data_IF_090261539326
#
_entry.id   IF_090261539326
#
_cell.length_a   1.000
_cell.length_b   1.000
_cell.length_c   1.000
_cell.angle_alpha   90.00
_cell.angle_beta   90.00
_cell.angle_gamma   90.00
#
_symmetry.space_group_name_H-M   'P 1'
#
loop_
_entity.id
_entity.type
_entity.pdbx_description
1 polymer ?
#
# COMPACT_ATOMS: atom_id res chain seq x y z
N UNK A 1 -0.53 -16.34 27.88
CA UNK A 1 0.11 -17.42 27.98
C UNK A 1 -0.14 -18.39 29.18
N UNK A 2 -1.14 -19.59 29.59
CA UNK A 2 -0.84 -20.11 30.72
C UNK A 2 0.18 -21.28 30.88
N UNK A 3 1.33 -21.12 29.45
CA UNK A 3 2.06 -22.46 29.14
C UNK A 3 3.30 -21.92 30.37
N UNK A 4 3.68 -23.14 30.80
CA UNK A 4 5.02 -22.92 31.79
C UNK A 4 5.75 -23.01 30.64
N UNK A 5 7.22 -22.03 30.90
CA UNK A 5 8.38 -21.86 30.34
C UNK A 5 9.24 -22.59 31.15
N UNK A 6 10.07 -23.30 30.54
CA UNK A 6 11.45 -24.34 30.72
C UNK A 6 12.81 -23.60 30.08
N UNK A 7 13.23 -23.00 31.17
CA UNK A 7 14.72 -22.56 30.48
C UNK A 7 15.66 -23.26 31.10
N UNK A 8 16.55 -23.83 30.51
CA UNK A 8 17.96 -24.42 30.70
C UNK A 8 19.43 -23.45 30.82
N UNK A 9 19.36 -23.51 32.09
CA UNK A 9 20.28 -22.32 32.07
C UNK A 9 21.94 -22.91 32.45
N UNK A 10 23.28 -22.92 31.99
CA UNK A 10 24.41 -23.32 32.23
C UNK A 10 25.34 -21.73 32.75
N UNK A 11 25.37 -21.80 33.41
CA UNK A 11 26.95 -21.03 33.85
C UNK A 11 28.06 -21.80 34.22
N UNK A 12 29.03 -21.53 33.85
CA UNK A 12 30.67 -21.46 34.34
C UNK A 12 31.50 -20.38 35.17
N UNK A 13 31.71 -20.35 36.09
CA UNK A 13 31.99 -19.61 36.88
C UNK A 13 33.80 -20.14 37.12
N UNK A 14 34.80 -19.65 36.87
CA UNK A 14 36.33 -18.91 37.09
C UNK A 14 36.80 -18.21 38.03
N UNK A 15 37.09 -18.86 39.09
CA UNK A 15 37.10 -17.74 40.41
C UNK A 15 39.23 -18.29 40.54
N UNK A 16 39.74 -17.24 40.66
CA UNK A 16 41.06 -17.13 40.82
C UNK A 16 41.28 -16.38 42.31
N UNK A 17 41.54 -17.31 43.12
CA UNK A 17 41.89 -16.40 44.64
C UNK A 17 42.98 -16.87 44.91
N UNK A 18 44.13 -16.10 45.48
CA UNK A 18 45.14 -15.62 45.10
C UNK A 18 44.99 -15.68 47.00
N UNK A 19 45.13 -16.35 47.74
CA UNK A 19 45.62 -16.82 49.64
C UNK A 19 47.11 -16.90 50.00
N UNK A 20 47.57 -15.49 50.85
CA UNK A 20 48.75 -15.51 51.39
C UNK A 20 48.58 -15.98 52.19
N UNK A 21 49.26 -17.37 52.59
CA UNK A 21 49.62 -17.84 54.20
C UNK A 21 51.06 -17.29 54.39
N UNK A 22 50.37 -16.64 55.83
CA UNK A 22 51.65 -16.78 56.92
C UNK A 22 52.18 -18.00 57.66
N UNK A 23 53.00 -18.37 57.63
CA UNK A 23 53.12 -19.71 58.53
C UNK A 23 53.71 -18.55 59.55
N UNK A 24 53.54 -18.64 60.62
CA UNK A 24 54.16 -18.30 61.84
C UNK A 24 54.89 -19.05 62.83
N UNK A 25 55.91 -19.48 61.76
CA UNK A 25 56.88 -20.28 62.79
C UNK A 25 58.10 -19.37 63.00
N UNK A 26 58.27 -18.78 64.20
CA UNK A 26 59.32 -17.65 64.98
C UNK A 26 60.81 -17.55 64.44
N UNK A 27 61.21 -17.58 63.16
CA UNK A 27 62.43 -17.55 62.64
C UNK A 27 62.68 -16.97 61.48
N UNK A 28 62.67 -15.98 61.98
CA UNK A 28 63.38 -14.52 61.23
C UNK A 28 62.98 -14.57 59.42
N UNK A 29 62.25 -15.17 58.69
CA UNK A 29 62.49 -14.95 56.96
C UNK A 29 61.13 -15.19 56.60
N UNK A 30 60.21 -14.24 56.57
CA UNK A 30 58.76 -14.66 55.96
C UNK A 30 59.10 -15.58 54.13
N UNK A 31 58.43 -16.60 54.35
CA UNK A 31 58.14 -17.47 53.27
C UNK A 31 56.64 -17.16 53.23
N UNK A 32 56.63 -16.19 51.40
CA UNK A 32 55.31 -15.85 51.07
C UNK A 32 55.16 -17.55 50.38
N UNK A 33 54.24 -18.35 50.68
CA UNK A 33 53.75 -19.09 49.72
C UNK A 33 52.52 -18.93 49.46
N UNK A 34 52.57 -18.32 47.95
CA UNK A 34 51.17 -18.42 47.31
C UNK A 34 50.83 -19.68 46.90
N UNK A 35 49.57 -20.45 47.42
CA UNK A 35 48.90 -20.91 47.01
C UNK A 35 47.84 -20.75 45.99
N UNK A 36 47.83 -20.66 44.67
CA UNK A 36 46.84 -20.25 43.45
C UNK A 36 45.22 -21.36 44.01
N UNK A 37 44.53 -20.73 43.98
CA UNK A 37 43.68 -21.92 44.50
C UNK A 37 42.88 -21.27 43.31
N UNK A 38 42.46 -22.10 42.54
CA UNK A 38 41.85 -22.06 41.03
C UNK A 38 40.64 -23.06 41.17
N UNK A 39 39.41 -22.34 41.71
CA UNK A 39 37.99 -22.82 41.96
C UNK A 39 37.21 -22.57 40.57
N UNK A 40 36.99 -23.92 39.76
CA UNK A 40 36.02 -23.94 38.45
C UNK A 40 34.74 -24.50 38.55
N UNK A 41 33.66 -23.99 38.98
CA UNK A 41 32.24 -24.44 39.09
C UNK A 41 31.37 -24.42 38.37
N UNK A 42 31.02 -25.43 37.22
CA UNK A 42 29.87 -25.53 36.38
C UNK A 42 28.58 -25.74 37.12
N UNK A 43 27.40 -24.95 36.88
CA UNK A 43 26.52 -24.97 37.22
C UNK A 43 25.23 -24.99 36.49
N UNK A 44 24.49 -26.11 35.96
CA UNK A 44 23.23 -26.41 35.43
C UNK A 44 21.99 -26.43 35.81
N UNK A 45 20.84 -25.34 35.53
CA UNK A 45 20.15 -25.18 35.99
C UNK A 45 18.50 -25.17 35.38
N UNK A 46 17.61 -26.08 35.67
CA UNK A 46 16.19 -26.05 34.95
C UNK A 46 15.66 -25.41 36.08
N UNK A 47 14.80 -24.07 34.85
CA UNK A 47 14.22 -23.23 35.70
C UNK A 47 12.56 -23.24 34.98
N UNK A 48 11.56 -23.86 35.53
CA UNK A 48 10.42 -23.89 35.29
C UNK A 48 9.75 -22.91 35.81
N UNK A 49 9.17 -21.83 35.23
CA UNK A 49 8.19 -20.39 35.28
C UNK A 49 6.67 -20.87 34.50
N UNK A 50 5.85 -20.63 35.98
CA UNK A 50 4.15 -20.86 35.51
C UNK A 50 3.72 -19.40 36.14
N UNK A 51 3.01 -18.54 35.08
CA UNK A 51 2.41 -17.40 36.05
C UNK A 51 0.98 -18.34 36.16
N UNK A 52 0.92 -18.12 37.67
CA UNK A 52 -0.69 -18.83 38.36
C UNK A 52 -1.51 -17.78 38.40
N UNK A 53 -1.33 -16.28 38.67
CA UNK A 53 -2.21 -15.35 38.51
C UNK A 53 -1.41 -14.10 37.65
N UNK A 54 -2.30 -13.29 37.23
CA UNK A 54 -1.76 -12.25 36.33
C UNK A 54 -3.14 -10.92 36.58
N UNK A 55 -3.62 -11.02 38.03
CA UNK A 55 -4.31 -9.94 37.95
C UNK A 55 -5.78 -9.93 36.52
N UNK A 56 -5.96 -10.79 35.92
CA UNK A 56 -6.71 -10.52 34.88
C UNK A 56 -6.17 -10.10 33.65
N UNK A 57 -4.92 -9.71 33.62
CA UNK A 57 -4.15 -9.23 32.71
C UNK A 57 -4.38 -10.39 30.68
N UNK A 58 -4.85 -11.67 31.32
CA UNK A 58 -4.55 -12.54 30.75
C UNK A 58 -6.21 -12.56 29.28
N UNK A 59 -7.11 -12.56 30.43
CA UNK A 59 -8.41 -12.05 30.33
C UNK A 59 -8.61 -10.90 29.22
N UNK A 60 -8.13 -10.13 29.37
CA UNK A 60 -7.94 -8.47 29.29
C UNK A 60 -7.39 -8.61 27.64
N UNK A 61 -5.98 -9.40 27.65
CA UNK A 61 -5.27 -9.72 26.52
C UNK A 61 -6.05 -10.51 25.21
N UNK A 62 -7.11 -11.01 25.76
CA UNK A 62 -7.68 -12.11 25.00
C UNK A 62 -9.13 -11.73 24.44
N UNK A 63 -9.64 -10.50 25.04
CA UNK A 63 -10.39 -9.96 25.01
C UNK A 63 -9.94 -8.53 23.92
N UNK A 64 -9.22 -7.89 24.32
CA UNK A 64 -8.12 -7.12 23.24
C UNK A 64 -7.88 -7.82 21.84
N UNK A 65 -7.22 -9.36 21.97
CA UNK A 65 -7.27 -9.62 20.73
C UNK A 65 -8.44 -10.15 19.70
N UNK A 66 -9.62 -10.16 20.41
CA UNK A 66 -10.80 -10.65 19.74
C UNK A 66 -11.39 -9.62 19.04
N UNK A 67 -11.39 -8.44 20.03
CA UNK A 67 -11.69 -6.92 19.10
C UNK A 67 -10.84 -6.78 17.93
N UNK A 68 -9.94 -7.03 18.23
CA UNK A 68 -8.47 -6.81 17.36
C UNK A 68 -9.08 -7.66 15.62
N UNK A 69 -9.42 -8.85 16.19
CA UNK A 69 -9.85 -10.06 15.21
C UNK A 69 -10.72 -9.14 14.46
N UNK A 70 -11.88 -9.01 15.10
CA UNK A 70 -13.42 -8.82 14.54
C UNK A 70 -13.41 -7.28 13.63
N UNK A 71 -12.05 -6.39 14.41
CA UNK A 71 -11.80 -5.30 13.78
C UNK A 71 -11.07 -5.43 12.05
N UNK A 72 -10.38 -6.42 12.02
CA UNK A 72 -9.93 -6.79 11.15
C UNK A 72 -10.63 -7.32 10.08
N UNK A 73 -11.57 -8.12 10.35
CA UNK A 73 -12.63 -9.02 9.44
C UNK A 73 -13.53 -7.46 9.19
N UNK A 74 -13.96 -6.45 10.03
CA UNK A 74 -15.05 -5.55 9.12
C UNK A 74 -13.67 -4.56 8.63
N UNK A 75 -12.46 -4.25 8.63
CA UNK A 75 -12.00 -3.53 7.70
C UNK A 75 -11.65 -4.25 6.40
N UNK A 76 -11.69 -5.78 6.17
CA UNK A 76 -11.42 -6.49 5.52
C UNK A 76 -12.57 -6.13 4.62
N UNK A 77 -14.28 -6.54 5.10
CA UNK A 77 -15.28 -6.14 4.40
C UNK A 77 -16.15 -4.81 4.12
N UNK A 78 -15.16 -4.10 4.60
CA UNK A 78 -15.32 -2.38 4.09
C UNK A 78 -14.46 -2.50 2.99
N UNK A 79 -13.47 -3.08 2.85
CA UNK A 79 -11.96 -2.78 1.34
C UNK A 79 -12.78 -3.62 0.55
N UNK A 80 -13.68 -4.80 0.47
CA UNK A 80 -13.80 -5.19 -0.53
C UNK A 80 -15.29 -4.51 -1.15
N UNK A 81 -16.20 -4.11 -0.30
CA UNK A 81 -17.25 -3.32 -0.44
C UNK A 81 -17.02 -2.17 -1.19
N UNK A 82 -15.65 -1.37 -0.86
CA UNK A 82 -15.59 0.02 -1.42
C UNK A 82 -14.62 -0.52 -2.87
N UNK A 83 -13.93 -1.51 -3.07
CA UNK A 83 -13.69 -1.89 -4.15
C UNK A 83 -14.58 -2.02 -4.97
N UNK A 84 -15.79 -3.23 -5.00
CA UNK A 84 -16.88 -3.19 -5.69
C UNK A 84 -17.24 -1.83 -6.22
N UNK A 85 -17.89 -1.01 -5.28
CA UNK A 85 -18.51 0.87 -5.25
C UNK A 85 -17.55 1.70 -6.16
N UNK A 86 -16.52 1.36 -6.29
CA UNK A 86 -15.14 2.11 -7.32
C UNK A 86 -15.36 1.00 -8.67
N UNK A 87 -15.37 -0.23 -9.26
CA UNK A 87 -15.16 -0.80 -9.68
C UNK A 87 -16.61 -0.35 -10.72
N UNK A 88 -18.45 -0.75 -10.07
CA UNK A 88 -19.07 0.08 -10.51
C UNK A 88 -19.17 1.66 -10.88
N UNK A 89 -18.80 2.11 -10.18
CA UNK A 89 -18.36 3.85 -10.55
C UNK A 89 -17.59 4.42 -11.87
N UNK A 90 -16.22 3.43 -12.11
CA UNK A 90 -15.92 3.41 -12.93
C UNK A 90 -16.26 3.05 -14.33
N UNK A 91 -16.98 1.49 -14.37
CA UNK A 91 -18.10 1.33 -15.30
C UNK A 91 -19.35 1.93 -15.81
N UNK A 92 -19.86 2.91 -14.86
CA UNK A 92 -20.63 3.72 -15.05
C UNK A 92 -20.23 4.93 -15.65
N UNK A 93 -19.48 5.53 -15.60
CA UNK A 93 -18.40 6.49 -16.26
C UNK A 93 -17.84 5.82 -17.43
N UNK A 94 -17.53 5.29 -17.41
CA UNK A 94 -17.44 4.39 -19.33
C UNK A 94 -18.27 5.08 -20.17
N UNK A 95 -19.63 4.44 -19.48
CA UNK A 95 -20.71 4.07 -20.65
C UNK A 95 -21.14 5.32 -20.67
N UNK A 96 -21.07 6.30 -19.33
CA UNK A 96 -21.65 7.83 -20.47
C UNK A 96 -20.08 8.08 -21.08
N UNK A 97 -18.68 8.32 -20.98
CA UNK A 97 -18.58 8.53 -21.78
C UNK A 97 -18.65 8.09 -23.24
N UNK A 98 -18.79 6.54 -23.19
CA UNK A 98 -19.01 5.91 -24.64
C UNK A 98 -19.82 6.55 -24.97
N UNK A 99 -21.43 7.19 -24.96
CA UNK A 99 -22.38 8.00 -25.26
C UNK A 99 -21.97 9.83 -25.29
N UNK A 100 -21.17 10.00 -24.69
CA UNK A 100 -20.76 11.38 -25.01
C UNK A 100 -19.68 11.46 -26.26
N UNK A 101 -18.76 10.32 -26.53
CA UNK A 101 -17.84 10.26 -27.41
C UNK A 101 -18.81 10.48 -28.93
N UNK A 102 -19.94 9.43 -28.53
CA UNK A 102 -20.71 9.40 -30.33
C UNK A 102 -21.68 10.58 -30.36
N UNK A 103 -21.95 11.75 -29.15
CA UNK A 103 -22.44 13.30 -29.18
C UNK A 103 -21.74 13.96 -29.81
N UNK A 104 -20.23 14.13 -29.67
CA UNK A 104 -19.24 14.72 -29.87
C UNK A 104 -18.89 14.87 -31.16
N UNK A 105 -18.95 13.39 -31.74
CA UNK A 105 -18.53 12.75 -33.64
C UNK A 105 -19.92 13.30 -33.96
N UNK A 106 -21.08 13.45 -33.64
CA UNK A 106 -22.25 13.95 -34.26
C UNK A 106 -22.35 15.34 -34.29
N UNK A 107 -21.52 16.17 -33.55
CA UNK A 107 -21.34 17.46 -33.58
C UNK A 107 -20.33 17.78 -34.46
N UNK A 108 -19.25 17.40 -34.56
CA UNK A 108 -18.25 17.34 -35.84
C UNK A 108 -19.14 17.30 -36.78
N UNK A 109 -19.46 16.31 -37.24
CA UNK A 109 -20.54 16.16 -38.43
C UNK A 109 -20.95 17.60 -38.70
N UNK A 110 -21.90 17.36 -37.77
CA UNK A 110 -23.49 18.57 -37.67
C UNK A 110 -22.52 20.42 -38.18
N UNK A 111 -21.15 20.64 -37.31
CA UNK A 111 -20.31 21.50 -37.69
C UNK A 111 -20.09 21.57 -39.09
N UNK A 112 -19.05 20.31 -39.33
CA UNK A 112 -18.78 20.21 -40.65
C UNK A 112 -20.03 20.61 -41.64
N UNK A 113 -20.70 19.99 -41.83
CA UNK A 113 -22.07 20.36 -42.84
C UNK A 113 -22.63 21.85 -42.48
N UNK A 114 -22.54 22.30 -41.43
CA UNK A 114 -22.45 24.01 -41.23
C UNK A 114 -21.80 24.72 -42.00
N UNK A 115 -20.48 24.28 -41.77
CA UNK A 115 -19.49 25.42 -42.56
C UNK A 115 -19.61 25.45 -43.66
N UNK A 116 -19.94 23.86 -44.47
CA UNK A 116 -19.85 23.78 -45.47
C UNK A 116 -21.35 24.37 -46.32
N UNK A 117 -22.20 24.71 -46.00
CA UNK A 117 -23.15 25.09 -46.08
C UNK A 117 -23.11 26.83 -46.33
N UNK A 118 -22.32 27.17 -45.33
CA UNK A 118 -22.48 28.59 -44.80
C UNK A 118 -21.44 29.21 -46.32
N UNK A 119 -20.34 28.66 -46.48
CA UNK A 119 -18.75 28.78 -47.28
C UNK A 119 -19.97 28.88 -48.77
N UNK A 120 -20.77 27.62 -48.76
CA UNK A 120 -21.74 28.21 -50.41
C UNK A 120 -22.31 29.39 -50.43
N UNK A 121 -22.95 29.44 -49.16
CA UNK A 121 -23.54 30.95 -49.38
C UNK A 121 -22.76 32.14 -49.21
N UNK A 122 -21.51 32.10 -48.60
CA UNK A 122 -20.51 33.16 -49.00
C UNK A 122 -19.99 33.11 -50.29
N UNK A 123 -19.44 32.21 -51.26
CA UNK A 123 -19.82 31.72 -52.72
C UNK A 123 -20.36 32.76 -53.69
N UNK A 124 -21.89 32.32 -52.94
CA UNK A 124 -23.00 33.25 -53.63
C UNK A 124 -23.37 34.73 -53.12
N UNK A 125 -22.66 35.04 -52.36
CA UNK A 125 -22.93 36.67 -51.64
C UNK A 125 -23.77 36.39 -51.04
N UNK A 126 -24.97 35.43 -50.11
CA UNK A 126 -25.57 35.48 -48.97
C UNK A 126 -25.18 35.45 -48.01
N UNK A 127 -24.33 35.08 -47.92
CA UNK A 127 -23.58 34.76 -46.25
C UNK A 127 -22.03 36.14 -46.02
N UNK A 128 -21.95 36.54 -45.17
CA UNK A 128 -20.50 37.36 -44.84
C UNK A 128 -19.29 36.42 -44.13
N UNK A 129 -18.10 37.18 -44.56
CA UNK A 129 -17.11 36.44 -44.09
C UNK A 129 -16.80 36.26 -42.31
N UNK A 130 -18.09 36.94 -41.79
CA UNK A 130 -17.64 36.63 -40.38
C UNK A 130 -18.53 35.49 -39.86
N UNK A 131 -19.94 35.10 -40.87
CA UNK A 131 -20.46 34.00 -40.48
C UNK A 131 -19.79 32.49 -40.71
N UNK A 132 -18.61 32.82 -42.03
CA UNK A 132 -17.53 31.77 -42.13
C UNK A 132 -16.78 31.53 -41.58
N UNK A 133 -15.78 32.73 -41.11
CA UNK A 133 -15.05 32.55 -39.47
C UNK A 133 -15.85 31.54 -38.35
N UNK A 134 -16.96 31.98 -38.41
CA UNK A 134 -16.93 31.67 -37.28
C UNK A 134 -17.61 30.01 -37.13
N UNK A 135 -18.03 29.92 -38.36
CA UNK A 135 -18.45 28.31 -38.58
C UNK A 135 -17.01 27.52 -38.41
N UNK A 136 -15.73 27.70 -39.38
CA UNK A 136 -14.75 27.41 -38.99
C UNK A 136 -14.58 27.16 -37.67
N UNK A 137 -14.56 28.46 -37.20
CA UNK A 137 -14.54 28.15 -35.39
C UNK A 137 -15.18 27.37 -34.50
N UNK A 138 -16.72 27.21 -35.03
CA UNK A 138 -17.22 25.86 -34.10
C UNK A 138 -17.44 24.53 -34.78
N UNK A 139 -16.30 24.07 -36.09
CA UNK A 139 -15.85 23.09 -36.61
C UNK A 139 -14.55 23.04 -35.81
N UNK A 140 -13.64 23.49 -35.43
CA UNK A 140 -12.45 23.62 -34.77
C UNK A 140 -12.65 23.22 -33.35
N UNK A 141 -13.78 23.61 -32.95
CA UNK A 141 -14.09 23.95 -31.26
C UNK A 141 -14.87 22.56 -30.93
N UNK A 142 -15.78 21.93 -32.44
CA UNK A 142 -16.22 20.92 -32.18
C UNK A 142 -14.84 19.47 -32.03
N UNK A 143 -14.29 19.75 -33.01
CA UNK A 143 -13.20 18.62 -33.44
C UNK A 143 -12.05 18.36 -32.22
N UNK A 144 -12.20 19.65 -31.15
CA UNK A 144 -11.42 19.93 -30.38
C UNK A 144 -11.71 18.83 -28.92
N UNK A 145 -13.23 19.22 -28.66
CA UNK A 145 -14.19 18.84 -28.02
C UNK A 145 -14.17 16.99 -28.66
N UNK A 146 -14.27 16.31 -29.45
CA UNK A 146 -14.03 15.25 -29.75
C UNK A 146 -12.89 14.53 -29.23
N UNK A 147 -11.48 15.12 -29.57
CA UNK A 147 -10.39 14.52 -29.26
C UNK A 147 -10.31 14.67 -27.71
N UNK A 148 -10.77 15.73 -26.65
CA UNK A 148 -10.97 15.78 -25.64
C UNK A 148 -11.55 14.48 -25.07
N UNK A 149 -12.92 14.44 -25.32
CA UNK A 149 -13.65 12.64 -25.05
C UNK A 149 -13.30 11.57 -25.53
N UNK A 150 -12.37 11.77 -26.64
CA UNK A 150 -11.90 10.29 -26.69
C UNK A 150 -10.79 10.30 -25.42
N UNK A 151 -9.63 11.12 -25.45
CA UNK A 151 -9.03 10.66 -24.12
C UNK A 151 -9.56 10.95 -22.80
N UNK A 152 -10.21 11.30 -22.87
CA UNK A 152 -11.43 10.98 -20.94
C UNK A 152 -11.69 9.95 -21.18
N UNK A 153 -12.25 8.78 -22.49
CA UNK A 153 -12.56 7.68 -22.37
C UNK A 153 -11.47 6.72 -22.13
N UNK A 154 -10.35 7.01 -22.88
CA UNK A 154 -9.30 5.93 -23.07
C UNK A 154 -8.75 6.01 -21.24
N UNK A 155 -8.64 7.12 -20.65
CA UNK A 155 -8.10 7.57 -19.47
C UNK A 155 -9.01 6.63 -18.37
N UNK A 156 -10.14 6.84 -18.53
CA UNK A 156 -11.26 6.45 -18.03
C UNK A 156 -11.02 4.72 -17.92
N UNK A 157 -11.40 4.25 -18.97
CA UNK A 157 -11.19 2.82 -19.72
C UNK A 157 -9.61 2.20 -18.55
N UNK A 158 -8.32 3.11 -18.56
CA UNK A 158 -8.02 2.18 -18.07
C UNK A 158 -7.95 2.62 -16.20
N UNK A 159 -8.70 3.14 -16.13
CA UNK A 159 -9.33 3.73 -14.43
C UNK A 159 -10.02 2.47 -13.99
N UNK A 160 -10.84 2.11 -14.66
CA UNK A 160 -11.86 1.18 -15.21
C UNK A 160 -10.51 -0.39 -14.51
N UNK A 161 -9.90 -0.79 -15.26
CA UNK A 161 -8.80 -1.98 -15.89
C UNK A 161 -7.90 -1.87 -13.90
N UNK A 162 -7.43 -0.79 -13.58
CA UNK A 162 -6.72 -0.27 -12.80
C UNK A 162 -7.69 -0.55 -11.36
N UNK A 163 -8.91 -0.38 -11.20
CA UNK A 163 -9.81 -0.81 -10.26
C UNK A 163 -10.24 -2.00 -10.36
N UNK A 164 -10.38 -2.58 -11.17
CA UNK A 164 -10.62 -4.01 -11.47
C UNK A 164 -9.76 -5.34 -11.41
N UNK A 165 -8.35 -4.31 -10.49
CA UNK A 165 -6.93 -5.24 -10.76
C UNK A 165 -6.48 -6.04 -11.84
N UNK A 166 -6.84 -5.36 -13.43
CA UNK A 166 -6.77 -6.20 -14.54
C UNK A 166 -5.90 -5.63 -15.51
N UNK A 167 -5.32 -3.74 -14.94
CA UNK A 167 -4.33 -3.23 -15.84
C UNK A 167 -3.21 -4.01 -16.16
N UNK A 168 -2.95 -4.08 -17.31
CA UNK A 168 -1.39 -4.76 -17.83
C UNK A 168 -1.14 -4.11 -18.59
N UNK A 169 0.62 -3.98 -18.98
CA UNK A 169 1.20 -3.41 -19.85
C UNK A 169 0.61 -3.52 -20.93
N UNK A 170 0.47 -4.50 -21.68
CA UNK A 170 -0.54 -5.05 -22.64
C UNK A 170 -1.54 -4.01 -23.17
N UNK A 171 -2.43 -3.25 -22.18
CA UNK A 171 -3.52 -2.36 -22.33
C UNK A 171 -2.76 -0.89 -22.84
N UNK A 172 -1.39 -0.51 -22.11
CA UNK A 172 -0.96 0.57 -22.81
C UNK A 172 -0.16 0.61 -23.66
N UNK A 173 0.27 -0.66 -24.42
CA UNK A 173 0.57 -0.56 -25.83
C UNK A 173 -0.52 -0.62 -26.78
N UNK A 174 -1.85 -1.31 -26.30
CA UNK A 174 -3.20 -1.00 -27.34
C UNK A 174 -3.13 0.31 -27.39
N UNK A 175 -2.94 1.37 -26.63
CA UNK A 175 -3.83 2.83 -26.73
C UNK A 175 -2.52 3.31 -27.10
N UNK A 176 -1.49 2.90 -27.39
CA UNK A 176 -0.19 4.11 -27.86
C UNK A 176 -0.51 3.78 -29.31
N UNK A 177 -0.99 3.08 -30.02
CA UNK A 177 -1.17 1.98 -31.40
C UNK A 177 -3.02 2.86 -31.47
N UNK A 178 -3.78 3.38 -31.18
CA UNK A 178 -4.68 4.18 -31.25
C UNK A 178 -4.30 5.62 -31.91
#
# INVERSE_FOLDING_TARGET
>A
NHLPKVDIVGAQTESETNQYAYDGLNTGGAFNITVPDETQRDTYSLQLSMPIFQGGAVISRTKQAYAESNKSSEEALFAERSVIQDVRSQYSNVVTLVANLRAQKQAVVSASSALEATRVGYEVGTRNIVDLLQAEKNLYSAERNLANAKYDYLITTLRLHLAAGTLSPENLIEINNL
#
